data_IF_601208243601
#
_entry.id   IF_601208243601
#
_cell.length_a   1.000
_cell.length_b   1.000
_cell.length_c   1.000
_cell.angle_alpha   90.00
_cell.angle_beta   90.00
_cell.angle_gamma   90.00
#
_symmetry.space_group_name_H-M   'P 1'
#
loop_
_entity.id
_entity.type
_entity.pdbx_description
1 polymer ?
#
# COMPACT_ATOMS: atom_id res chain seq x y z
N UNK A 1 9.37 -31.07 -4.59
CA UNK A 1 10.25 -29.74 -3.99
C UNK A 1 10.03 -28.67 -4.91
N UNK A 2 9.37 -28.71 -5.25
CA UNK A 2 9.15 -27.22 -6.84
C UNK A 2 8.55 -26.68 -6.50
N UNK A 3 7.35 -26.90 -5.04
CA UNK A 3 6.38 -26.13 -5.41
C UNK A 3 6.46 -24.95 -3.92
N UNK A 4 7.55 -25.35 -3.33
CA UNK A 4 7.86 -24.37 -2.30
C UNK A 4 8.84 -23.40 -2.66
N UNK A 5 9.27 -23.10 -3.87
CA UNK A 5 10.47 -22.18 -4.28
C UNK A 5 9.10 -21.31 -5.49
N UNK A 6 8.26 -21.43 -5.98
CA UNK A 6 6.95 -19.85 -6.46
C UNK A 6 6.76 -19.36 -5.51
N UNK A 7 6.29 -19.76 -4.44
CA UNK A 7 5.56 -19.00 -3.11
C UNK A 7 6.37 -17.71 -2.59
N UNK A 8 7.83 -18.15 -2.39
CA UNK A 8 8.70 -17.34 -1.79
C UNK A 8 9.26 -16.30 -3.23
N UNK A 9 8.87 -16.35 -3.96
CA UNK A 9 9.22 -15.37 -5.04
C UNK A 9 8.60 -14.52 -5.50
N UNK A 10 7.20 -14.98 -6.00
CA UNK A 10 6.15 -14.02 -5.53
C UNK A 10 6.25 -12.36 -4.58
N UNK A 11 6.42 -13.62 -3.43
CA UNK A 11 5.94 -12.50 -2.31
C UNK A 11 7.43 -11.65 -1.91
N UNK A 12 8.69 -11.76 -2.82
CA UNK A 12 9.70 -11.38 -2.88
C UNK A 12 10.13 -10.47 -4.09
N UNK A 13 9.21 -10.23 -5.18
CA UNK A 13 8.67 -9.32 -6.47
C UNK A 13 7.78 -8.19 -5.87
N UNK A 14 6.64 -8.41 -5.17
CA UNK A 14 5.74 -7.29 -4.41
C UNK A 14 6.36 -6.92 -3.76
N UNK A 15 7.32 -7.08 -2.77
CA UNK A 15 8.17 -6.60 -1.95
C UNK A 15 8.92 -5.77 -1.88
N UNK A 16 10.19 -6.42 -3.60
CA UNK A 16 10.97 -5.76 -4.31
C UNK A 16 10.63 -4.30 -5.22
N UNK A 17 9.43 -4.55 -6.00
CA UNK A 17 8.85 -3.61 -6.25
C UNK A 17 7.22 -2.47 -6.06
N UNK A 18 7.32 -2.82 -4.44
CA UNK A 18 6.91 -1.91 -3.62
C UNK A 18 7.29 -0.20 -3.76
N UNK A 19 6.55 0.22 -4.25
CA UNK A 19 6.98 2.15 -4.34
C UNK A 19 7.42 2.44 -2.80
N UNK A 20 8.88 3.15 -3.31
CA UNK A 20 9.03 3.69 -1.50
C UNK A 20 9.56 5.42 -1.82
N UNK A 21 8.88 5.86 -2.40
CA UNK A 21 8.42 7.17 -2.34
C UNK A 21 7.10 7.92 -3.70
N UNK A 22 6.86 9.30 -3.43
CA UNK A 22 5.55 9.43 -4.01
C UNK A 22 5.72 9.18 -5.10
N UNK A 23 6.77 9.66 -6.11
CA UNK A 23 7.28 9.61 -7.32
C UNK A 23 7.73 8.42 -7.70
N UNK A 24 7.68 7.10 -7.23
CA UNK A 24 7.39 5.83 -7.91
C UNK A 24 5.88 5.11 -7.75
N UNK A 25 5.21 6.20 -7.08
CA UNK A 25 3.85 5.96 -7.23
C UNK A 25 2.82 6.18 -8.53
N UNK A 26 2.19 4.93 -9.06
CA UNK A 26 1.50 4.91 -10.17
C UNK A 26 0.02 5.04 -10.43
N UNK A 27 -0.56 6.36 -11.08
CA UNK A 27 -1.43 6.13 -11.54
C UNK A 27 -1.90 6.67 -10.22
N UNK A 28 -1.90 7.57 -9.36
CA UNK A 28 -2.46 7.83 -8.12
C UNK A 28 -2.33 9.87 -8.05
N UNK A 29 -2.01 10.26 -9.49
CA UNK A 29 -1.16 11.37 -9.19
C UNK A 29 -2.05 12.72 -8.21
N UNK A 30 -3.44 12.63 -7.97
CA UNK A 30 -3.76 13.43 -7.38
C UNK A 30 -4.00 13.33 -5.81
N UNK A 31 -4.23 12.29 -5.64
CA UNK A 31 -3.88 11.87 -3.90
C UNK A 31 -2.23 11.58 -3.62
N UNK A 32 -1.23 11.47 -4.46
CA UNK A 32 0.10 11.80 -4.45
C UNK A 32 0.22 13.31 -3.62
N UNK A 33 -0.27 14.36 -4.98
CA UNK A 33 0.00 15.74 -5.43
C UNK A 33 -1.01 16.12 -3.64
N UNK A 34 -2.37 15.57 -3.34
CA UNK A 34 -2.34 16.41 -2.06
C UNK A 34 -1.54 16.22 -0.58
N UNK A 35 -1.17 14.75 -0.92
CA UNK A 35 -0.19 14.39 0.24
C UNK A 35 1.17 15.21 0.20
N UNK A 36 1.81 15.49 -0.72
CA UNK A 36 2.73 16.07 -1.08
C UNK A 36 3.03 17.79 -0.56
N UNK A 37 1.57 18.07 -0.77
CA UNK A 37 1.15 20.06 -0.25
C UNK A 37 0.89 19.47 0.75
N UNK A 38 0.30 18.86 1.74
CA UNK A 38 0.57 18.32 3.11
C UNK A 38 1.63 18.37 3.70
N UNK A 39 2.79 17.59 3.07
CA UNK A 39 3.71 17.71 3.75
C UNK A 39 4.71 18.65 3.22
N UNK A 40 4.62 19.17 2.29
CA UNK A 40 5.40 20.67 2.52
C UNK A 40 4.89 22.07 2.71
N UNK A 41 3.50 22.27 3.30
CA UNK A 41 3.13 23.35 3.97
C UNK A 41 2.99 22.82 5.45
N UNK A 42 3.70 21.64 5.99
CA UNK A 42 3.30 21.23 7.08
C UNK A 42 1.89 21.20 7.92
N UNK A 43 1.29 21.39 6.53
CA UNK A 43 -0.47 21.39 7.24
C UNK A 43 -0.63 20.08 7.43
N UNK A 44 -0.17 19.01 8.37
CA UNK A 44 -0.36 17.62 8.51
C UNK A 44 -1.61 17.63 9.49
N UNK A 45 -2.73 16.51 9.18
CA UNK A 45 -3.75 15.93 9.54
C UNK A 45 -3.63 15.22 10.46
N UNK A 46 -4.13 14.60 11.73
CA UNK A 46 -4.41 13.55 12.87
C UNK A 46 -4.78 12.36 12.41
N UNK A 47 -5.67 12.21 11.41
CA UNK A 47 -6.18 11.54 10.57
C UNK A 47 -6.18 11.18 9.31
N UNK A 48 -6.19 10.29 8.69
CA UNK A 48 -5.64 9.70 7.26
C UNK A 48 -6.96 8.83 6.80
N UNK A 49 -7.87 8.77 5.86
CA UNK A 49 -8.94 7.68 5.00
C UNK A 49 -8.32 7.21 4.46
N UNK A 50 -7.42 6.15 3.75
CA UNK A 50 -7.28 5.56 2.67
C UNK A 50 -8.00 4.73 1.90
N UNK A 51 -9.10 4.94 0.87
CA UNK A 51 -10.04 3.99 0.01
C UNK A 51 -9.91 3.56 -1.06
N UNK A 52 -10.45 2.55 -1.63
CA UNK A 52 -10.32 2.24 -2.92
C UNK A 52 -10.24 0.12 -3.02
N UNK A 53 -10.41 -0.11 -4.09
CA UNK A 53 -10.31 -1.34 -4.46
C UNK A 53 -8.98 -1.77 -3.46
N UNK A 54 -8.93 -3.19 -3.54
CA UNK A 54 -7.41 -4.14 -3.06
C UNK A 54 -6.37 -3.50 -3.90
N UNK A 55 -5.36 -4.05 -3.69
CA UNK A 55 -3.97 -4.07 -4.53
C UNK A 55 -3.62 -3.16 -5.15
N UNK A 56 -4.40 -1.43 -5.07
CA UNK A 56 -4.39 -0.49 -5.90
C UNK A 56 -3.07 0.72 -5.14
N UNK A 57 -2.35 0.30 -3.78
CA UNK A 57 -1.49 0.73 -3.36
C UNK A 57 -1.88 1.75 -1.65
N UNK A 58 -3.13 1.52 -1.41
CA UNK A 58 -3.65 2.18 0.01
C UNK A 58 -2.34 1.62 1.02
N UNK A 59 -2.16 0.71 1.67
CA UNK A 59 -1.10 0.70 2.53
C UNK A 59 0.23 1.55 1.88
N UNK A 60 0.91 1.11 0.50
CA UNK A 60 2.36 1.60 0.22
C UNK A 60 2.35 2.59 0.32
N UNK A 61 0.89 3.57 0.28
CA UNK A 61 1.41 5.33 0.29
C UNK A 61 1.12 5.61 1.41
N UNK A 62 0.25 4.98 2.21
CA UNK A 62 0.23 5.54 4.03
C UNK A 62 1.36 5.17 4.48
N UNK A 63 2.35 4.24 4.00
CA UNK A 63 3.99 3.86 4.28
C UNK A 63 4.72 5.16 4.15
N UNK A 64 4.47 5.50 2.64
CA UNK A 64 4.95 6.32 2.15
C UNK A 64 5.16 7.99 2.67
N UNK A 65 3.96 8.54 3.10
CA UNK A 65 3.47 9.64 4.03
C UNK A 65 3.97 8.76 5.88
N UNK A 66 4.03 7.99 6.43
CA UNK A 66 4.63 7.74 7.32
C UNK A 66 6.40 8.27 7.36
N UNK A 67 6.55 7.51 6.09
CA UNK A 67 8.81 7.98 6.31
C UNK A 67 8.71 9.52 5.93
N UNK A 68 7.91 10.13 4.70
CA UNK A 68 7.93 11.39 4.91
C UNK A 68 7.69 12.39 6.37
N UNK A 69 7.21 12.15 6.96
CA UNK A 69 6.30 12.17 8.30
C UNK A 69 7.36 12.42 9.53
N UNK A 70 8.11 11.37 9.26
CA UNK A 70 9.26 11.13 10.07
C UNK A 70 10.60 11.30 9.65
N UNK A 71 10.50 11.97 8.30
CA UNK A 71 12.09 11.53 8.29
C UNK A 71 12.93 12.79 8.57
N UNK A 72 14.43 12.35 8.55
CA UNK A 72 15.00 13.62 9.43
C UNK A 72 15.15 14.46 7.80
N UNK A 73 15.97 14.34 6.48
CA UNK A 73 16.10 14.91 5.73
C UNK A 73 15.07 14.05 4.45
N UNK A 74 14.08 15.24 3.96
CA UNK A 74 13.00 15.22 2.49
C UNK A 74 14.11 15.51 1.47
N UNK A 75 13.61 14.92 0.84
CA UNK A 75 14.11 15.29 -0.98
C UNK A 75 13.04 16.29 -1.09
N UNK A 76 13.44 17.48 -1.61
CA UNK A 76 12.55 18.11 -2.63
C UNK A 76 11.47 18.59 -1.38
N UNK A 77 11.60 18.68 -0.05
CA UNK A 77 10.90 18.91 0.65
C UNK A 77 9.41 18.12 0.90
N UNK A 78 9.34 16.74 0.54
CA UNK A 78 8.47 16.10 0.18
C UNK A 78 8.32 14.53 0.03
N UNK A 79 9.36 14.11 -0.56
CA UNK A 79 9.75 12.65 -0.76
C UNK A 79 10.73 12.30 0.45
N UNK A 80 10.64 11.70 0.91
CA UNK A 80 11.46 10.61 2.27
C UNK A 80 12.70 10.31 1.67
N UNK A 81 13.33 10.51 2.43
CA UNK A 81 15.45 10.51 1.96
C UNK A 81 15.43 8.73 1.78
N UNK A 82 14.98 7.80 2.11
CA UNK A 82 14.88 6.36 2.64
C UNK A 82 16.03 5.63 2.73
N UNK A 83 16.98 6.54 3.41
CA UNK A 83 18.73 6.65 4.14
C UNK A 83 18.20 6.79 5.42
N UNK A 84 17.61 7.46 5.93
CA UNK A 84 17.81 7.50 7.50
C UNK A 84 17.22 6.67 8.57
N UNK A 85 17.61 6.66 9.39
CA UNK A 85 16.77 5.66 10.46
C UNK A 85 15.27 5.48 10.67
N UNK A 86 14.57 6.29 10.38
CA UNK A 86 13.26 6.57 10.65
C UNK A 86 12.52 5.34 9.12
N UNK A 87 13.14 6.47 7.92
CA UNK A 87 12.94 5.48 6.78
C UNK A 87 12.99 4.24 6.53
N UNK A 88 14.70 3.46 7.33
CA UNK A 88 14.82 2.22 6.80
C UNK A 88 14.41 1.57 8.06
N UNK A 89 14.00 1.26 9.28
CA UNK A 89 13.08 0.71 9.62
C UNK A 89 11.69 0.68 9.48
N UNK A 90 10.86 1.64 9.46
CA UNK A 90 9.89 1.51 8.98
C UNK A 90 9.90 0.92 7.35
N UNK A 91 10.60 0.77 6.76
CA UNK A 91 11.07 -0.15 5.66
C UNK A 91 11.18 -1.72 6.23
N UNK A 92 11.95 -1.99 7.01
CA UNK A 92 12.14 -3.10 7.64
C UNK A 92 11.25 -3.82 8.47
N UNK A 93 9.91 -2.70 8.68
CA UNK A 93 9.08 -3.07 9.29
C UNK A 93 9.44 -3.75 11.19
N UNK A 94 10.96 -2.54 11.25
CA UNK A 94 11.19 -2.63 13.03
C UNK A 94 11.00 -1.80 13.64
N UNK A 95 10.45 -0.63 12.76
CA UNK A 95 10.03 0.89 13.63
C UNK A 95 9.23 0.72 14.67
N UNK A 96 9.60 1.14 15.84
CA UNK A 96 8.84 1.41 16.97
C UNK A 96 7.85 2.44 17.34
N UNK A 97 7.99 3.39 16.81
CA UNK A 97 6.96 4.47 16.06
C UNK A 97 6.18 4.60 14.86
N UNK A 98 6.48 3.60 14.36
CA UNK A 98 5.19 3.52 12.99
C UNK A 98 4.46 1.79 13.48
N UNK A 99 3.54 1.93 13.79
CA UNK A 99 2.84 0.77 14.28
C UNK A 99 1.35 0.12 13.23
N UNK A 100 1.77 -1.04 12.24
CA UNK A 100 0.93 -1.16 10.88
C UNK A 100 0.16 -2.60 11.84
N UNK A 101 -1.04 -2.34 11.58
CA UNK A 101 -2.11 -3.21 12.31
C UNK A 101 -2.50 -3.96 11.48
N UNK A 102 -3.37 -5.01 10.52
CA UNK A 102 -4.02 -5.69 9.97
C UNK A 102 -5.54 -5.81 10.81
N UNK A 103 -6.54 -5.75 10.80
CA UNK A 103 -7.51 -5.47 11.33
C UNK A 103 -7.98 -6.78 10.88
N UNK A 104 -7.60 -7.34 9.71
CA UNK A 104 -8.10 -8.75 9.27
C UNK A 104 -8.26 -10.06 10.14
N UNK A 105 -6.74 -9.71 10.47
CA UNK A 105 -6.18 -10.90 11.39
C UNK A 105 -6.09 -10.60 12.78
N UNK A 106 -6.37 -9.38 13.11
CA UNK A 106 -6.42 -8.81 14.61
C UNK A 106 -8.21 -7.76 15.26
N UNK A 107 -9.00 -8.66 15.19
CA UNK A 107 -10.29 -7.56 15.60
C UNK A 107 -10.53 -8.01 16.76
N UNK A 108 -9.94 -7.87 17.89
CA UNK A 108 -10.48 -8.15 18.90
C UNK A 108 -10.27 -6.87 19.13
N UNK A 109 -11.23 -6.40 20.42
CA UNK A 109 -11.23 -5.57 21.87
C UNK A 109 -10.07 -5.43 22.43
N UNK A 110 -9.54 -6.59 22.60
CA UNK A 110 -8.45 -6.63 23.57
C UNK A 110 -7.10 -6.22 22.54
N UNK A 111 -7.04 -6.64 20.85
CA UNK A 111 -5.69 -5.95 20.83
C UNK A 111 -5.82 -4.21 20.24
N UNK A 112 -7.01 -4.02 20.34
CA UNK A 112 -7.23 -2.56 20.12
C UNK A 112 -6.93 -1.90 21.49
N UNK A 113 -7.53 -2.32 22.62
CA UNK A 113 -7.01 -1.78 24.48
C UNK A 113 -5.78 -1.51 24.06
N UNK A 114 -4.99 -2.74 23.68
CA UNK A 114 -3.30 -2.58 23.58
C UNK A 114 -2.87 -1.67 22.71
N UNK A 115 -3.31 -1.31 21.72
CA UNK A 115 -2.99 -0.48 20.96
C UNK A 115 -3.72 1.14 22.00
N UNK A 116 -4.29 1.24 22.33
CA UNK A 116 -4.95 2.47 22.81
C UNK A 116 -4.05 3.01 23.94
N UNK A 117 -3.60 1.76 24.62
CA UNK A 117 -3.17 2.06 25.65
C UNK A 117 -1.46 2.74 25.81
N UNK A 118 -0.85 2.67 24.27
CA UNK A 118 0.48 3.01 23.54
C UNK A 118 0.26 4.26 23.11
N UNK A 119 -1.10 4.68 22.92
CA UNK A 119 -1.03 6.19 22.56
C UNK A 119 -0.61 7.55 23.70
N UNK A 120 -0.88 6.91 24.67
CA UNK A 120 -0.50 7.92 25.48
C UNK A 120 1.14 8.41 25.61
N UNK A 121 2.10 7.56 25.29
CA UNK A 121 3.22 6.76 25.45
C UNK A 121 4.06 8.35 24.10
N UNK A 122 5.22 9.18 24.32
CA UNK A 122 5.82 9.69 23.27
C UNK A 122 6.63 9.14 22.29
N UNK A 123 6.44 9.53 21.30
CA UNK A 123 7.78 8.92 19.67
C UNK A 123 9.02 8.18 20.73
N UNK A 124 9.50 7.12 20.15
CA UNK A 124 10.67 7.01 20.96
C UNK A 124 12.25 8.06 20.15
N UNK A 125 12.09 7.79 19.18
CA UNK A 125 13.30 8.23 18.03
C UNK A 125 12.58 9.21 17.00
N UNK A 126 11.10 8.97 17.05
CA UNK A 126 10.40 9.57 15.47
C UNK A 126 10.16 11.05 15.86
N UNK A 127 9.12 11.67 14.68
CA UNK A 127 8.70 12.96 15.32
C UNK A 127 7.28 12.44 15.61
N UNK A 128 6.67 11.62 15.29
CA UNK A 128 5.19 11.63 15.02
C UNK A 128 5.00 9.88 15.48
N UNK A 129 4.14 9.51 16.64
CA UNK A 129 4.05 7.71 16.60
C UNK A 129 2.60 7.83 15.48
N UNK A 130 3.11 7.17 14.19
CA UNK A 130 1.84 6.50 13.79
C UNK A 130 1.28 5.31 13.70
N UNK A 131 -0.32 5.02 13.82
CA UNK A 131 -0.64 3.96 13.88
C UNK A 131 -0.75 3.59 12.36
N UNK A 132 -1.13 2.68 11.41
CA UNK A 132 -1.66 2.41 9.98
C UNK A 132 -2.41 1.09 10.30
N UNK A 133 -3.75 1.16 10.10
CA UNK A 133 -4.84 0.10 10.39
C UNK A 133 -5.18 -0.05 9.13
N UNK A 134 -5.03 -1.31 8.49
CA UNK A 134 -4.96 -2.10 7.14
C UNK A 134 -6.52 -2.42 7.42
N UNK A 135 -7.35 -2.73 6.90
CA UNK A 135 -8.48 -3.47 6.29
C UNK A 135 -9.43 -2.71 7.34
N UNK A 136 -9.62 -1.85 7.96
CA UNK A 136 -10.35 -0.73 9.23
C UNK A 136 -11.53 -1.05 9.34
N UNK A 137 -12.52 -1.88 8.47
CA UNK A 137 -13.83 -1.47 8.39
C UNK A 137 -14.50 -3.25 9.12
N UNK A 138 -13.13 -3.92 8.80
CA UNK A 138 -13.13 -5.66 10.22
C UNK A 138 -12.81 -5.13 11.58
N UNK A 139 -12.93 -4.47 12.40
CA UNK A 139 -12.64 -3.25 13.33
C UNK A 139 -14.21 -3.86 14.50
N UNK A 140 -14.33 -4.40 15.14
CA UNK A 140 -15.25 -4.59 15.69
C UNK A 140 -16.20 -2.96 16.13
N UNK A 141 -17.48 -2.82 16.51
CA UNK A 141 -17.74 -1.20 16.66
C UNK A 141 -17.34 -1.08 17.82
N UNK A 142 -17.30 -1.82 19.46
CA UNK A 142 -16.55 -1.55 20.47
C UNK A 142 -14.80 -1.11 20.33
N UNK A 143 -14.25 -1.71 19.17
CA UNK A 143 -12.88 -1.29 18.66
C UNK A 143 -12.81 0.39 18.08
N UNK A 144 -13.93 0.41 17.26
CA UNK A 144 -14.05 1.80 16.74
C UNK A 144 -14.66 3.02 17.65
N UNK A 145 -15.62 2.62 18.38
CA UNK A 145 -15.51 3.23 19.55
C UNK A 145 -14.54 3.66 20.68
N UNK A 146 -13.64 2.92 20.86
CA UNK A 146 -12.98 2.95 21.53
C UNK A 146 -11.63 4.29 20.93
N UNK A 147 -11.55 3.83 19.75
CA UNK A 147 -10.44 4.74 18.54
C UNK A 147 -11.02 5.75 18.93
N UNK A 148 -12.17 6.30 18.88
CA UNK A 148 -13.16 7.59 18.58
C UNK A 148 -12.88 8.43 19.51
N UNK A 149 -12.56 8.22 21.12
CA UNK A 149 -11.98 9.50 21.96
C UNK A 149 -10.21 10.17 21.31
N UNK A 150 -9.71 9.45 21.01
CA UNK A 150 -8.25 9.53 20.56
C UNK A 150 -8.31 10.35 19.19
N UNK A 151 -9.80 9.81 18.08
CA UNK A 151 -9.77 11.12 16.81
C UNK A 151 -10.42 12.55 17.26
N UNK A 152 -10.99 12.78 18.54
CA UNK A 152 -11.84 13.32 18.64
C UNK A 152 -10.84 14.62 19.72
N UNK A 153 -10.02 13.89 20.65
CA UNK A 153 -9.22 14.72 21.30
C UNK A 153 -7.90 14.28 21.18
N UNK A 154 -7.26 14.18 19.83
CA UNK A 154 -5.60 13.53 19.23
C UNK A 154 -4.86 13.97 20.38
N UNK A 155 -3.46 13.15 20.05
CA UNK A 155 -2.76 13.86 21.20
C UNK A 155 -1.82 14.27 20.28
N UNK A 156 -0.91 15.49 20.20
CA UNK A 156 -0.29 16.16 19.00
C UNK A 156 0.80 15.31 18.59
N UNK A 157 1.67 14.50 19.02
CA UNK A 157 2.33 13.43 18.41
C UNK A 157 1.90 12.52 17.99
N UNK A 158 0.59 12.31 17.89
CA UNK A 158 -0.28 10.59 17.21
C UNK A 158 -1.11 11.24 15.42
N UNK A 159 -0.64 10.28 15.12
CA UNK A 159 -0.96 10.51 13.46
C UNK A 159 -1.62 9.17 12.91
N UNK A 160 -3.01 8.94 12.79
CA UNK A 160 -3.99 7.07 12.25
C UNK A 160 -4.07 7.61 11.27
N UNK A 161 -3.37 6.47 10.42
CA UNK A 161 -4.10 6.25 9.28
C UNK A 161 -4.69 5.04 9.06
N UNK A 162 -5.82 5.03 8.29
CA UNK A 162 -6.59 3.99 8.26
C UNK A 162 -6.94 4.03 6.57
N UNK A 163 -6.81 2.23 6.52
CA UNK A 163 -6.91 1.83 4.90
C UNK A 163 -8.46 0.83 4.79
N UNK A 164 -8.77 0.61 3.93
CA UNK A 164 -10.23 0.38 3.67
C UNK A 164 -10.66 -0.12 2.36
N UNK A 165 -10.83 -1.21 1.98
CA UNK A 165 -11.77 -1.70 0.16
C UNK A 165 -12.81 -1.16 0.60
N UNK A 166 -13.75 -1.23 1.87
CA UNK A 166 -15.30 -1.06 1.92
C UNK A 166 -15.35 0.70 2.83
N UNK A 167 -15.55 1.58 1.93
CA UNK A 167 -15.61 3.00 2.30
C UNK A 167 -17.04 2.98 3.06
N UNK A 168 -18.64 1.99 2.18
CA UNK A 168 -19.24 2.14 2.77
C UNK A 168 -19.68 1.67 4.58
N UNK A 169 -18.94 0.97 4.95
CA UNK A 169 -18.77 0.37 6.22
C UNK A 169 -17.88 1.21 7.30
N UNK A 170 -17.29 2.28 6.92
CA UNK A 170 -16.88 2.87 8.10
C UNK A 170 -18.14 4.18 8.74
N UNK A 171 -17.73 4.22 9.88
CA UNK A 171 -18.83 5.32 10.45
C UNK A 171 -18.57 6.23 9.93
N UNK A 172 -19.58 7.04 10.10
CA UNK A 172 -19.30 8.22 9.55
C UNK A 172 -18.88 9.70 10.24
N UNK A 173 -19.12 8.98 11.64
CA UNK A 173 -17.92 9.74 13.47
C UNK A 173 -17.02 9.56 12.62
N UNK A 174 -16.04 8.30 12.39
CA UNK A 174 -14.93 8.41 12.03
C UNK A 174 -14.25 9.04 10.55
N UNK A 175 -15.61 8.65 9.38
CA UNK A 175 -15.08 10.12 8.48
C UNK A 175 -15.21 11.05 8.35
N UNK A 176 -16.06 11.43 8.88
CA UNK A 176 -15.76 13.33 9.27
C UNK A 176 -14.22 14.02 10.23
N UNK A 177 -14.06 12.95 10.72
CA UNK A 177 -12.69 13.52 11.26
C UNK A 177 -11.29 12.87 10.95
N UNK A 178 -11.21 12.17 9.31
CA UNK A 178 -10.22 11.94 8.84
C UNK A 178 -10.43 12.99 7.61
N UNK A 179 -8.78 13.05 6.72
CA UNK A 179 -8.72 13.44 5.74
C UNK A 179 -8.93 12.62 4.83
N UNK A 180 -9.65 12.36 3.70
CA UNK A 180 -10.05 11.40 2.89
C UNK A 180 -9.25 11.33 1.56
N UNK A 181 -8.91 9.97 1.59
CA UNK A 181 -7.51 10.15 -0.01
C UNK A 181 -8.50 8.88 -0.72
N UNK A 182 -8.98 9.39 -1.39
CA UNK A 182 -9.64 8.57 -2.39
C UNK A 182 -8.79 7.92 -3.61
N UNK A 183 -8.77 6.18 -3.89
CA UNK A 183 -7.68 5.88 -4.72
C UNK A 183 -8.53 4.93 -5.84
N UNK A 184 -7.72 5.36 -7.13
CA UNK A 184 -8.32 5.18 -8.12
C UNK A 184 -8.09 3.95 -8.74
N UNK A 185 -8.60 2.95 -9.36
CA UNK A 185 -8.08 1.88 -10.12
C UNK A 185 -7.06 2.45 -11.21
N UNK A 186 -6.00 1.80 -11.36
CA UNK A 186 -5.17 1.90 -11.92
C UNK A 186 -5.50 1.43 -13.39
N UNK A 187 -5.34 2.33 -14.68
CA UNK A 187 -5.37 1.94 -15.89
C UNK A 187 -4.90 0.53 -16.82
N UNK A 188 -5.45 -0.03 -17.48
CA UNK A 188 -4.55 -1.43 -17.67
C UNK A 188 -2.95 -0.71 -18.84
N UNK A 189 -3.06 0.74 -19.57
CA UNK A 189 -1.70 1.37 -20.10
C UNK A 189 -0.71 1.70 -19.02
N UNK A 190 -1.28 2.41 -18.10
CA UNK A 190 -0.62 2.09 -17.06
C UNK A 190 0.26 1.36 -16.40
N UNK A 191 -0.80 0.10 -15.91
CA UNK A 191 0.02 -0.86 -15.37
C UNK A 191 0.59 -1.72 -16.26
N UNK A 192 0.44 -2.24 -17.85
CA UNK A 192 1.90 -2.23 -18.92
C UNK A 192 2.67 -1.64 -18.94
N UNK A 193 3.13 -0.41 -18.95
CA UNK A 193 4.04 0.42 -18.73
C UNK A 193 4.59 0.46 -17.58
N UNK A 194 4.00 0.78 -16.28
CA UNK A 194 4.92 -0.38 -15.16
C UNK A 194 5.57 -1.50 -15.17
N UNK A 195 4.89 -2.53 -15.69
CA UNK A 195 5.50 -3.91 -15.93
C UNK A 195 6.39 -3.98 -17.01
N UNK A 196 6.36 -2.96 -17.89
CA UNK A 196 7.90 -3.05 -19.12
C UNK A 196 8.69 -2.49 -18.75
N UNK A 197 8.74 -1.41 -17.45
CA UNK A 197 9.91 -1.19 -17.51
C UNK A 197 10.77 -1.96 -15.91
N UNK A 198 10.09 -2.91 -15.45
CA UNK A 198 9.98 -3.81 -14.08
C UNK A 198 10.55 -5.02 -15.27
N UNK A 199 10.21 -5.62 -16.06
CA UNK A 199 10.31 -6.45 -16.92
C UNK A 199 11.54 -6.42 -17.55
N UNK A 200 11.65 -5.13 -18.13
CA UNK A 200 13.25 -4.39 -18.40
C UNK A 200 14.66 -4.86 -17.89
N UNK A 201 14.31 -3.99 -16.34
CA UNK A 201 14.81 -3.95 -15.07
C UNK A 201 15.63 -5.41 -14.96
N UNK A 202 14.43 -6.77 -14.91
CA UNK A 202 15.03 -7.84 -14.91
C UNK A 202 15.55 -8.55 -15.83
N UNK A 203 15.42 -8.14 -16.93
CA UNK A 203 16.02 -8.92 -18.11
C UNK A 203 15.13 -10.05 -18.67
N UNK A 204 13.67 -9.35 -18.64
CA UNK A 204 12.62 -10.64 -18.93
C UNK A 204 12.01 -9.93 -20.19
N UNK A 205 12.19 -11.08 -21.70
CA UNK A 205 11.70 -11.06 -23.02
C UNK A 205 9.94 -10.78 -22.61
N UNK A 206 9.66 -10.00 -23.21
CA UNK A 206 8.02 -9.62 -23.26
C UNK A 206 7.53 -9.24 -24.88
N UNK A 207 6.06 -9.49 -25.31
CA UNK A 207 5.72 -8.67 -26.12
C UNK A 207 4.81 -7.96 -25.50
N UNK A 208 4.02 -6.52 -26.27
CA UNK A 208 3.86 -5.76 -25.88
C UNK A 208 2.09 -6.04 -25.46
N UNK A 209 1.70 -7.21 -26.51
CA UNK A 209 0.08 -7.75 -25.72
C UNK A 209 0.08 -8.77 -24.65
N UNK A 210 1.48 -9.32 -24.16
CA UNK A 210 1.56 -9.94 -23.25
C UNK A 210 1.43 -9.36 -22.20
N UNK A 211 2.04 -7.90 -22.23
CA UNK A 211 1.82 -7.15 -20.70
C UNK A 211 0.21 -6.75 -21.05
N UNK A 212 -0.38 -6.30 -22.01
CA UNK A 212 -1.74 -6.11 -22.01
C UNK A 212 -3.01 -6.57 -21.19
N UNK A 213 -2.40 -8.57 -21.40
CA UNK A 213 -3.33 -9.56 -21.13
C UNK A 213 -2.90 -9.34 -19.95
N UNK A 214 -1.91 -9.45 -18.98
CA UNK A 214 -1.29 -9.64 -17.61
C UNK A 214 -1.92 -7.95 -16.83
N UNK A 215 -2.10 -6.90 -17.71
CA UNK A 215 -2.65 -5.91 -17.12
C UNK A 215 -4.56 -5.52 -16.98
N UNK A 216 -5.20 -6.88 -18.06
CA UNK A 216 -6.26 -6.34 -18.09
C UNK A 216 -6.91 -7.67 -16.74
N UNK A 217 -6.04 -8.77 -16.71
CA UNK A 217 -6.38 -9.74 -15.97
C UNK A 217 -5.84 -9.20 -14.27
N UNK A 218 -5.08 -8.54 -14.45
CA UNK A 218 -5.19 -7.72 -13.03
C UNK A 218 -6.10 -6.87 -12.39
N UNK A 219 -7.33 -6.32 -13.50
CA UNK A 219 -8.64 -5.48 -13.35
C UNK A 219 -7.90 -4.09 -11.83
N UNK A 220 -7.23 -3.65 -12.86
CA UNK A 220 -6.45 -2.08 -12.31
C UNK A 220 -5.96 -2.46 -10.65
N UNK A 221 -5.34 -3.26 -10.37
CA UNK A 221 -4.41 -4.33 -9.61
C UNK A 221 -2.92 -4.33 -9.81
N UNK A 222 -2.04 -3.06 -9.29
CA UNK A 222 -0.48 -3.13 -9.25
C UNK A 222 -0.24 -4.98 -8.86
N UNK A 223 -0.82 -4.77 -7.34
CA UNK A 223 -0.36 -5.62 -6.85
C UNK A 223 -0.78 -7.35 -7.44
N UNK A 224 -1.92 -7.29 -8.14
CA UNK A 224 -2.36 -8.53 -9.10
C UNK A 224 -1.35 -8.81 -9.91
N UNK A 225 -1.34 -7.42 -11.02
CA UNK A 225 -0.20 -7.80 -12.04
C UNK A 225 1.24 -8.12 -11.62
N UNK A 226 1.51 -7.81 -10.36
CA UNK A 226 2.66 -8.57 -10.32
C UNK A 226 2.45 -10.03 -9.70
N UNK A 227 1.89 -10.36 -9.18
CA UNK A 227 1.36 -11.92 -8.88
C UNK A 227 1.05 -12.42 -10.32
N UNK A 228 -0.05 -12.09 -11.23
CA UNK A 228 -0.26 -13.19 -12.22
C UNK A 228 1.28 -13.11 -12.76
N UNK A 229 2.14 -11.74 -13.24
CA UNK A 229 3.53 -11.67 -14.03
C UNK A 229 4.20 -13.18 -13.29
N UNK A 230 4.69 -12.87 -12.06
CA UNK A 230 5.26 -14.18 -11.38
C UNK A 230 4.83 -15.39 -11.92
N UNK A 231 3.80 -15.82 -12.23
CA UNK A 231 2.77 -17.16 -12.22
C UNK A 231 3.60 -16.89 -13.66
N UNK A 232 2.96 -15.99 -14.67
CA UNK A 232 3.04 -16.17 -16.23
C UNK A 232 5.18 -16.16 -16.13
N UNK A 233 5.83 -15.59 -15.40
CA UNK A 233 7.17 -15.55 -16.53
C UNK A 233 7.80 -17.02 -15.65
N UNK A 234 7.26 -17.98 -14.84
CA UNK A 234 7.57 -19.09 -14.06
C UNK A 234 7.20 -19.69 -15.66
N UNK A 235 6.20 -20.09 -16.03
CA UNK A 235 6.15 -20.80 -16.84
C UNK A 235 6.23 -20.49 -18.34
N UNK A 236 6.50 -19.31 -18.44
CA UNK A 236 7.41 -19.05 -20.12
C UNK A 236 8.80 -18.94 -20.09
N UNK A 237 9.59 -19.49 -18.80
CA UNK A 237 10.98 -19.37 -19.01
C UNK A 237 11.29 -17.78 -19.23
N UNK A 238 10.68 -16.94 -19.01
CA UNK A 238 11.58 -15.53 -19.13
C UNK A 238 10.93 -15.20 -20.38
N UNK A 239 10.24 -15.79 -21.11
CA UNK A 239 9.98 -14.80 -22.66
C UNK A 239 8.56 -15.23 -22.84
N UNK A 240 7.84 -14.00 -22.66
CA UNK A 240 6.73 -13.88 -22.53
C UNK A 240 6.05 -13.57 -24.13
N UNK A 241 5.24 -14.51 -24.30
CA UNK A 241 4.50 -14.24 -25.68
C UNK A 241 3.15 -14.20 -26.12
N UNK A 242 2.22 -13.68 -26.47
CA UNK A 242 0.73 -13.55 -25.95
C UNK A 242 -0.02 -14.75 -26.44
N UNK A 243 0.50 -15.70 -26.94
CA UNK A 243 0.08 -17.14 -27.04
C UNK A 243 0.08 -18.13 -25.83
N UNK A 244 1.22 -18.27 -25.48
CA UNK A 244 1.96 -18.68 -23.70
C UNK A 244 1.21 -17.66 -22.69
N UNK A 245 0.77 -16.53 -22.90
CA UNK A 245 0.13 -15.93 -21.41
C UNK A 245 -1.14 -15.99 -21.63
N UNK A 246 -1.80 -16.25 -22.76
CA UNK A 246 -2.73 -16.61 -23.32
C UNK A 246 -3.40 -17.70 -22.31
N UNK A 247 -2.62 -18.88 -22.48
CA UNK A 247 -2.53 -20.25 -22.41
C UNK A 247 -2.79 -20.08 -20.94
N UNK A 248 -1.50 -19.54 -20.33
CA UNK A 248 -1.45 -19.17 -18.51
C UNK A 248 -2.66 -18.85 -17.64
N UNK A 249 -3.37 -17.77 -18.73
CA UNK A 249 -4.31 -17.36 -17.65
C UNK A 249 -5.81 -17.77 -18.14
N UNK A 250 -5.74 -18.73 -18.65
CA UNK A 250 -6.96 -20.07 -19.13
C UNK A 250 -7.81 -18.94 -20.05
N UNK A 251 -7.37 -17.95 -21.51
CA UNK A 251 -8.19 -17.08 -21.98
C UNK A 251 -7.66 -17.62 -23.41
N UNK A 252 -7.27 -19.16 -23.51
CA UNK A 252 -7.29 -20.20 -24.77
C UNK A 252 -8.95 -20.05 -24.89
N UNK A 253 -8.83 -19.28 -26.04
CA UNK A 253 -10.60 -19.83 -26.54
C UNK A 253 -10.17 -21.63 -27.09
N UNK A 254 -11.26 -21.99 -26.61
CA UNK A 254 -11.60 -23.41 -27.14
C UNK A 254 -12.37 -23.12 -28.43
N UNK A 255 -11.18 -23.15 -29.08
CA UNK A 255 -12.21 -23.29 -30.85
C UNK A 255 -12.75 -24.76 -30.67
N UNK A 256 -14.21 -24.51 -29.99
CA UNK A 256 -15.12 -25.55 -30.86
C UNK A 256 -15.65 -25.23 -32.15
#
# INVERSE_FOLDING_TARGET
SSQSRGLGDVYKRQRKWRPSNFSEVVGQDHAVAALKNSVSSKNIHHAYLFTGTRGIGKTSIARILAKALNCSELIDNTEPCNACESCTSINEGAAIDFIEIDAASRRGIEDTKNLLETISYLPSSSKYKIYLIDEVHMLTPESFNALLKNLEEPPPHVIFMFATTEYKKILPTIISRCLQINLSSVSVNVISNQLGEIFSKEKIKYDENSLKLIAEAAQGSIRDALSISEKVISFCNRNLKEKEVRDVLGLSLIHI
#
